data_IF_897725792824
#
_entry.id   IF_897725792824
#
_cell.length_a   1.000
_cell.length_b   1.000
_cell.length_c   1.000
_cell.angle_alpha   90.00
_cell.angle_beta   90.00
_cell.angle_gamma   90.00
#
_symmetry.space_group_name_H-M   'P 1'
#
loop_
_entity.id
_entity.type
_entity.pdbx_description
1 polymer ?
#
# COMPACT_ATOMS: atom_id res chain seq x y z
N UNK A 1 -3.71 30.36 -2.11
CA UNK A 1 -3.67 31.97 -3.33
C UNK A 1 -4.54 31.30 -4.38
N UNK A 2 -5.26 32.14 -4.98
CA UNK A 2 -6.11 31.46 -6.27
C UNK A 2 -5.45 31.00 -7.34
N UNK A 3 -5.98 30.08 -8.18
CA UNK A 3 -5.72 30.03 -9.22
C UNK A 3 -5.81 30.99 -10.06
N UNK A 4 -4.34 31.30 -11.29
CA UNK A 4 -3.64 30.85 -11.52
C UNK A 4 -2.18 30.11 -10.42
N UNK A 5 -2.22 31.13 -9.75
CA UNK A 5 -0.94 31.12 -9.03
C UNK A 5 -0.67 29.73 -8.04
N UNK A 6 -1.86 29.43 -7.67
CA UNK A 6 -1.50 28.31 -7.07
C UNK A 6 -2.29 27.17 -7.98
N UNK A 7 -1.65 25.97 -7.74
CA UNK A 7 -1.68 25.10 -8.92
C UNK A 7 -0.98 23.70 -7.83
N UNK A 8 -1.77 22.85 -7.79
CA UNK A 8 -1.89 21.79 -7.39
C UNK A 8 -1.30 20.12 -8.02
N UNK A 9 -1.75 20.80 -9.40
CA UNK A 9 -0.96 19.59 -10.41
C UNK A 9 0.13 19.87 -10.83
N UNK A 10 1.17 21.08 -10.01
CA UNK A 10 2.61 20.98 -10.46
C UNK A 10 3.35 19.88 -9.81
N UNK A 11 3.11 19.75 -8.53
CA UNK A 11 3.90 18.77 -7.93
C UNK A 11 3.39 17.15 -8.68
N UNK A 12 2.23 17.13 -9.70
CA UNK A 12 1.87 15.67 -9.99
C UNK A 12 2.48 15.45 -11.48
N UNK A 13 3.00 16.42 -11.91
CA UNK A 13 3.31 16.25 -13.48
C UNK A 13 4.49 15.32 -13.78
N UNK A 14 5.52 14.58 -12.94
CA UNK A 14 6.04 13.74 -13.12
C UNK A 14 6.39 12.53 -12.06
N UNK A 15 6.81 10.91 -12.40
CA UNK A 15 6.79 10.17 -11.42
C UNK A 15 7.81 10.88 -10.05
N UNK A 16 8.60 11.16 -10.42
CA UNK A 16 9.99 11.80 -9.57
C UNK A 16 9.34 13.10 -9.18
N UNK A 17 8.34 13.71 -9.16
CA UNK A 17 7.60 14.68 -8.75
C UNK A 17 6.69 14.10 -7.28
N UNK A 18 6.08 13.30 -7.65
CA UNK A 18 5.29 12.44 -7.03
C UNK A 18 6.04 12.10 -5.58
N UNK A 19 6.87 11.24 -6.18
CA UNK A 19 8.00 10.16 -5.40
C UNK A 19 8.43 11.27 -4.25
N UNK A 20 8.74 12.17 -4.58
CA UNK A 20 9.28 13.23 -3.43
C UNK A 20 8.02 14.17 -2.49
N UNK A 21 6.90 14.19 -2.65
CA UNK A 21 6.41 14.54 -2.38
C UNK A 21 5.06 13.40 -1.79
N UNK A 22 5.55 12.06 -1.82
CA UNK A 22 4.73 11.12 -1.59
C UNK A 22 4.83 11.38 -0.03
N UNK A 23 3.64 11.46 0.84
CA UNK A 23 3.42 11.33 2.65
C UNK A 23 3.56 9.91 2.69
N UNK A 24 2.47 9.56 2.25
CA UNK A 24 2.47 7.55 3.08
C UNK A 24 3.53 6.91 2.17
N UNK A 25 4.36 6.07 3.10
CA UNK A 25 5.03 4.57 2.11
C UNK A 25 4.65 3.33 2.92
N UNK A 26 4.47 2.39 1.92
CA UNK A 26 4.18 1.13 2.89
C UNK A 26 5.82 0.20 2.48
N UNK A 27 5.81 -0.05 3.37
CA UNK A 27 7.21 -1.14 3.41
C UNK A 27 7.10 -2.43 3.96
N UNK A 28 7.26 -3.73 3.73
CA UNK A 28 7.17 -5.05 4.05
C UNK A 28 7.11 -5.51 5.88
N UNK A 29 8.40 -4.20 6.46
CA UNK A 29 7.89 -4.04 7.77
C UNK A 29 6.43 -3.78 8.69
N UNK A 30 5.77 -3.29 7.51
CA UNK A 30 4.73 -2.73 8.01
C UNK A 30 3.13 -3.69 7.94
N UNK A 31 3.82 -4.92 7.45
CA UNK A 31 2.75 -5.87 6.91
C UNK A 31 2.59 -7.33 8.28
N UNK A 32 1.63 -7.47 8.23
CA UNK A 32 1.69 -8.81 9.01
C UNK A 32 0.95 -9.91 8.37
N UNK A 33 1.32 -10.86 8.58
CA UNK A 33 0.92 -12.38 7.55
C UNK A 33 0.01 -13.02 8.99
N UNK A 34 -1.27 -13.05 8.86
CA UNK A 34 -2.44 -13.69 9.67
C UNK A 34 -2.38 -15.39 8.98
N UNK A 35 -1.92 -16.26 9.98
CA UNK A 35 -1.94 -17.80 9.65
C UNK A 35 -3.50 -18.44 9.84
N UNK A 36 -3.89 -19.24 9.10
CA UNK A 36 -4.79 -20.20 9.90
C UNK A 36 -4.03 -21.41 10.47
N UNK A 37 -4.32 -22.11 11.75
CA UNK A 37 -3.72 -23.06 12.20
C UNK A 37 -5.10 -24.32 12.60
N UNK A 38 -4.41 -25.41 12.16
CA UNK A 38 -5.82 -26.56 12.94
C UNK A 38 -4.31 -27.22 13.13
N UNK A 39 -4.74 -28.70 14.07
CA UNK A 39 -4.39 -29.41 14.89
C UNK A 39 -3.84 -30.80 13.75
N UNK A 40 -2.57 -31.01 13.58
CA UNK A 40 -2.78 -32.48 12.77
C UNK A 40 -1.18 -32.12 12.27
N UNK A 41 -1.34 -33.59 11.26
CA UNK A 41 0.29 -33.71 10.44
C UNK A 41 -0.43 -33.51 9.03
N UNK A 42 0.38 -32.70 8.02
CA UNK A 42 0.47 -32.68 6.72
C UNK A 42 -1.24 -32.28 6.18
N UNK A 43 -1.90 -31.59 6.86
CA UNK A 43 -3.21 -30.96 6.63
C UNK A 43 -3.06 -29.60 6.07
N UNK A 44 -3.74 -29.65 5.29
CA UNK A 44 -3.92 -28.71 4.08
C UNK A 44 -5.10 -28.25 3.37
N UNK A 45 -5.81 -27.42 4.36
CA UNK A 45 -7.16 -27.25 3.55
C UNK A 45 -7.37 -25.62 3.04
N UNK A 46 -7.96 -25.75 1.81
CA UNK A 46 -8.91 -24.56 1.10
C UNK A 46 -9.71 -23.85 1.86
N UNK A 47 -9.86 -22.30 1.91
CA UNK A 47 -10.74 -21.55 2.64
C UNK A 47 -11.51 -21.07 1.03
N UNK A 48 -12.74 -21.76 0.87
CA UNK A 48 -13.26 -21.68 -0.08
C UNK A 48 -13.99 -19.95 -0.71
N UNK A 49 -13.87 -19.19 1.15
CA UNK A 49 -14.50 -17.82 0.90
C UNK A 49 -13.53 -16.79 0.49
N UNK A 50 -12.19 -17.16 1.30
CA UNK A 50 -10.98 -16.10 1.32
C UNK A 50 -10.42 -16.16 0.12
#
# INVERSE_FOLDING_TARGET
MPYPTERMRRLRRTGALRSMVQETRLHPSSLIYPLFVQEGKGIAEEISSM
#
